data_IF_923607091929
#
_entry.id   IF_923607091929
#
_cell.length_a   1.000
_cell.length_b   1.000
_cell.length_c   1.000
_cell.angle_alpha   90.00
_cell.angle_beta   90.00
_cell.angle_gamma   90.00
#
_symmetry.space_group_name_H-M   'P 1'
#
loop_
_entity.id
_entity.type
_entity.pdbx_description
1 polymer ?
#
# COMPACT_ATOMS: atom_id res chain seq x y z
N UNK A 1 5.44 16.91 8.76
CA UNK A 1 4.50 17.01 7.70
C UNK A 1 4.66 15.91 6.45
N UNK A 2 3.87 15.39 6.72
CA UNK A 2 4.03 14.06 5.38
C UNK A 2 4.15 14.42 4.36
N UNK A 3 5.72 13.70 3.82
CA UNK A 3 5.96 14.23 1.93
C UNK A 3 4.91 13.85 1.54
N UNK A 4 5.29 14.46 0.13
CA UNK A 4 3.78 14.24 -0.56
C UNK A 4 3.96 13.35 -1.53
N UNK A 5 4.50 11.65 -1.80
CA UNK A 5 5.09 10.85 -2.18
C UNK A 5 3.84 9.37 -1.61
N UNK A 6 4.05 8.56 -2.72
CA UNK A 6 2.91 7.46 -2.69
C UNK A 6 4.57 6.38 -2.88
N UNK A 7 4.10 5.59 -2.29
CA UNK A 7 5.46 4.34 -2.53
C UNK A 7 4.71 3.32 -2.25
N UNK A 8 5.15 2.24 -3.49
CA UNK A 8 4.44 1.19 -4.24
C UNK A 8 6.41 0.16 -3.94
N UNK A 9 5.92 -1.12 -3.75
CA UNK A 9 7.05 -2.23 -3.36
C UNK A 9 6.43 -3.23 -4.40
N UNK A 10 7.64 -4.06 -5.19
CA UNK A 10 7.05 -5.19 -6.00
C UNK A 10 8.62 -5.88 -5.86
N UNK A 11 8.39 -7.04 -5.46
CA UNK A 11 9.38 -7.65 -4.81
C UNK A 11 9.83 -8.80 -5.86
N UNK A 12 10.33 -9.26 -7.20
CA UNK A 12 10.15 -10.66 -7.85
C UNK A 12 10.62 -11.48 -7.11
N UNK A 13 9.62 -12.47 -7.20
CA UNK A 13 9.61 -13.78 -6.93
C UNK A 13 8.99 -15.20 -8.07
N UNK A 14 9.98 -14.53 -9.03
CA UNK A 14 9.09 -15.68 -10.17
C UNK A 14 8.09 -15.06 -10.87
N UNK A 15 7.24 -13.59 -10.36
CA UNK A 15 6.50 -13.17 -11.11
C UNK A 15 6.42 -11.75 -11.57
N UNK A 16 5.57 -11.15 -12.43
CA UNK A 16 5.66 -9.89 -12.79
C UNK A 16 4.39 -9.25 -12.10
N UNK A 17 4.13 -7.86 -12.10
CA UNK A 17 3.13 -7.20 -11.41
C UNK A 17 1.92 -7.71 -12.65
N UNK A 18 0.66 -8.11 -12.34
CA UNK A 18 -0.60 -7.85 -13.38
C UNK A 18 -1.25 -6.67 -13.36
N UNK A 19 -2.05 -6.86 -14.56
CA UNK A 19 -2.73 -6.04 -14.56
C UNK A 19 -3.89 -4.95 -13.88
N UNK A 20 -3.96 -5.62 -12.69
CA UNK A 20 -4.49 -5.21 -11.25
C UNK A 20 -3.23 -4.37 -10.72
N UNK A 21 -2.25 -4.59 -10.34
CA UNK A 21 -1.48 -4.13 -9.89
C UNK A 21 -0.76 -2.58 -10.29
N UNK A 22 -0.22 -3.14 -11.52
CA UNK A 22 -0.44 -1.83 -12.78
C UNK A 22 -1.42 -1.05 -12.48
N UNK A 23 -2.44 -1.22 -12.52
CA UNK A 23 -3.71 -0.19 -11.73
C UNK A 23 -3.89 0.04 -10.72
N UNK A 24 -3.71 -0.63 -10.16
CA UNK A 24 -3.14 0.42 -8.64
C UNK A 24 -2.26 1.60 -8.15
N UNK A 25 -1.27 1.18 -9.48
CA UNK A 25 -0.23 2.72 -9.63
C UNK A 25 -0.55 3.56 -9.85
N UNK A 26 -1.70 2.88 -11.52
CA UNK A 26 -1.94 4.30 -12.27
C UNK A 26 -3.05 5.34 -11.52
N UNK A 27 -4.09 4.28 -10.21
CA UNK A 27 -5.01 5.40 -9.72
C UNK A 27 -4.43 6.50 -9.39
N UNK A 28 -3.31 5.91 -8.55
CA UNK A 28 -2.29 7.08 -7.35
C UNK A 28 -2.34 8.12 -8.26
N UNK A 29 -1.59 7.67 -9.46
CA UNK A 29 -0.93 9.36 -10.54
C UNK A 29 -1.97 9.83 -11.35
N UNK A 30 -3.56 8.95 -11.03
CA UNK A 30 -4.65 9.51 -11.86
C UNK A 30 -5.16 10.55 -10.63
N UNK A 31 -5.45 10.22 -10.06
CA UNK A 31 -6.30 10.50 -8.74
C UNK A 31 -5.98 11.44 -7.43
N UNK A 32 -4.17 11.74 -7.44
CA UNK A 32 -3.33 12.12 -6.20
C UNK A 32 -2.61 13.21 -7.04
N UNK A 33 -2.30 14.23 -6.63
CA UNK A 33 -0.65 15.11 -6.53
C UNK A 33 0.39 14.59 -5.92
N UNK A 34 0.23 13.55 -5.56
CA UNK A 34 2.05 13.36 -4.87
C UNK A 34 2.26 12.60 -6.02
N UNK A 35 4.05 12.54 -5.90
CA UNK A 35 4.58 11.67 -6.64
C UNK A 35 4.82 10.02 -6.45
N UNK A 36 4.59 9.60 -7.14
CA UNK A 36 4.64 8.24 -7.63
C UNK A 36 6.00 7.04 -7.96
N UNK A 37 6.48 6.43 -6.79
CA UNK A 37 7.28 5.81 -6.82
C UNK A 37 6.93 4.40 -6.56
N UNK A 38 7.73 3.47 -7.74
CA UNK A 38 7.67 2.22 -7.24
C UNK A 38 8.99 1.35 -6.92
N UNK A 39 9.12 0.80 -5.99
CA UNK A 39 10.68 0.13 -5.23
C UNK A 39 10.44 -0.90 -5.94
N UNK A 40 11.69 -1.83 -6.56
CA UNK A 40 11.76 -3.08 -7.18
C UNK A 40 12.50 -3.69 -7.38
N UNK A 41 12.92 -4.75 -7.81
CA UNK A 41 14.04 -5.66 -8.00
C UNK A 41 14.14 -6.52 -9.59
N UNK A 42 12.88 -6.32 -10.01
CA UNK A 42 12.58 -6.69 -11.42
C UNK A 42 13.09 -5.61 -12.17
N UNK A 43 14.15 -5.77 -12.66
CA UNK A 43 14.89 -4.78 -14.27
C UNK A 43 13.88 -5.16 -15.41
N UNK A 44 13.01 -5.77 -15.49
CA UNK A 44 12.48 -6.37 -17.27
C UNK A 44 10.81 -4.86 -16.86
N UNK A 45 10.49 -4.78 -15.34
CA UNK A 45 9.17 -3.83 -15.67
C UNK A 45 9.38 -2.54 -16.35
N UNK A 46 8.56 -2.35 -17.17
CA UNK A 46 8.65 -1.65 -18.60
C UNK A 46 8.04 0.14 -17.95
N UNK A 47 8.51 1.24 -18.31
CA UNK A 47 8.49 2.35 -17.57
C UNK A 47 7.02 2.74 -17.53
N UNK A 48 6.54 3.08 -16.53
CA UNK A 48 4.72 3.72 -16.21
C UNK A 48 4.64 5.03 -16.35
N UNK A 49 3.88 5.62 -16.85
CA UNK A 49 3.79 7.24 -17.10
C UNK A 49 2.72 7.27 -16.05
N UNK A 50 4.24 8.36 -15.17
CA UNK A 50 4.10 9.50 -14.46
C UNK A 50 4.31 9.13 -12.71
N UNK A 51 5.10 7.54 -12.91
CA UNK A 51 5.93 6.71 -11.91
C UNK A 51 7.35 6.74 -11.77
N UNK A 52 8.22 7.13 -10.97
CA UNK A 52 9.27 6.71 -10.82
C UNK A 52 9.56 5.50 -10.71
N UNK A 53 10.25 4.85 -11.08
CA UNK A 53 10.80 3.18 -10.81
C UNK A 53 12.00 3.42 -10.37
N UNK A 54 12.54 2.86 -8.89
CA UNK A 54 13.89 2.85 -8.28
C UNK A 54 14.01 1.35 -7.81
N UNK A 55 15.35 1.00 -8.25
CA UNK A 55 15.81 -0.27 -8.63
C UNK A 55 16.44 -0.66 -7.62
N UNK A 56 15.93 -1.42 -6.54
CA UNK A 56 16.54 -1.49 -4.94
C UNK A 56 16.80 -3.25 -4.98
N UNK A 57 18.30 -3.95 -4.45
CA UNK A 57 18.53 -5.10 -3.88
C UNK A 57 17.07 -5.14 -2.48
N UNK A 58 16.31 -5.90 -2.99
CA UNK A 58 16.00 -6.35 -1.32
C UNK A 58 16.89 -7.99 -0.87
N UNK A 59 17.52 -7.28 0.84
CA UNK A 59 17.57 -8.34 1.83
C UNK A 59 16.83 -9.32 1.78
N UNK A 60 16.73 -10.37 0.88
CA UNK A 60 15.90 -11.61 1.29
C UNK A 60 16.02 -12.54 2.13
N UNK A 61 16.66 -11.83 2.88
CA UNK A 61 17.86 -12.99 4.40
C UNK A 61 18.24 -11.98 5.41
N UNK A 62 16.74 -11.56 5.51
CA UNK A 62 16.66 -10.05 6.21
C UNK A 62 17.13 -10.75 7.65
N UNK A 63 18.39 -10.29 8.33
CA UNK A 63 19.15 -10.86 9.29
C UNK A 63 18.03 -10.93 10.78
N UNK A 64 18.42 -12.40 10.86
CA UNK A 64 17.34 -12.94 12.19
C UNK A 64 16.16 -13.49 11.38
N UNK A 65 15.61 -13.61 10.69
CA UNK A 65 14.87 -14.47 10.01
C UNK A 65 15.48 -15.56 9.69
N UNK A 66 15.47 -16.76 10.61
CA UNK A 66 15.67 -17.98 9.27
C UNK A 66 14.93 -18.56 8.86
N UNK A 67 14.60 -18.12 7.19
CA UNK A 67 13.97 -18.82 6.52
C UNK A 67 14.66 -20.29 6.02
N UNK A 68 13.92 -21.28 6.87
CA UNK A 68 14.05 -22.43 6.67
C UNK A 68 13.30 -22.83 5.56
N UNK A 69 13.92 -22.96 4.09
CA UNK A 69 13.40 -23.43 2.72
C UNK A 69 12.96 -24.71 2.78
N UNK A 70 12.52 -25.70 3.84
CA UNK A 70 12.02 -26.93 3.97
C UNK A 70 10.78 -26.44 4.52
N UNK A 71 10.58 -25.64 5.51
CA UNK A 71 9.17 -25.33 6.34
C UNK A 71 8.46 -25.24 5.21
N UNK A 72 7.95 -26.49 5.14
CA UNK A 72 6.32 -26.19 4.07
C UNK A 72 5.36 -25.27 4.84
N UNK A 73 5.31 -24.38 5.20
CA UNK A 73 4.02 -23.58 5.58
C UNK A 73 2.86 -23.87 4.61
N UNK A 74 1.83 -24.48 5.03
CA UNK A 74 1.07 -25.20 4.26
C UNK A 74 0.41 -24.02 3.17
N UNK A 75 0.65 -22.66 3.80
CA UNK A 75 -0.23 -21.59 2.65
C UNK A 75 1.06 -20.83 2.14
N UNK A 76 0.96 -21.01 0.74
CA UNK A 76 1.72 -20.79 -0.21
C UNK A 76 3.05 -20.03 -0.23
N UNK A 77 4.07 -20.84 0.39
CA UNK A 77 5.15 -21.06 -0.19
C UNK A 77 6.28 -19.36 -0.37
N UNK A 78 6.67 -19.58 -1.34
CA UNK A 78 7.43 -17.78 -1.97
C UNK A 78 7.01 -16.82 -1.70
N UNK A 79 5.30 -16.93 -1.73
CA UNK A 79 4.55 -15.39 -2.09
C UNK A 79 4.60 -14.74 -0.82
N UNK A 80 4.64 -15.47 0.62
CA UNK A 80 4.28 -15.34 1.94
C UNK A 80 5.97 -14.35 2.14
N UNK A 81 6.62 -15.30 2.30
CA UNK A 81 8.44 -14.51 2.34
C UNK A 81 8.41 -13.51 1.50
N UNK A 82 7.87 -12.67 0.18
CA UNK A 82 7.80 -11.78 -0.38
C UNK A 82 7.06 -10.68 0.40
N UNK A 83 6.09 -11.26 0.77
CA UNK A 83 4.90 -10.04 1.76
C UNK A 83 5.19 -9.83 3.04
N UNK A 84 6.49 -10.89 3.59
CA UNK A 84 6.74 -10.51 5.05
C UNK A 84 8.40 -9.28 4.84
N UNK A 85 8.72 -9.93 3.68
CA UNK A 85 9.91 -8.58 3.03
C UNK A 85 9.63 -7.37 3.17
N UNK A 86 8.53 -7.63 2.51
CA UNK A 86 7.50 -6.26 2.02
C UNK A 86 7.09 -5.53 3.22
N UNK A 87 6.58 -6.53 4.51
CA UNK A 87 6.14 -5.44 5.66
C UNK A 87 7.40 -4.63 6.42
N UNK A 88 8.47 -5.09 5.97
CA UNK A 88 10.03 -4.81 6.59
C UNK A 88 9.96 -3.20 5.98
N UNK A 89 10.78 -4.14 4.70
CA UNK A 89 10.84 -2.72 3.90
C UNK A 89 10.17 -1.77 3.50
N UNK A 90 8.40 -1.19 3.66
CA UNK A 90 7.82 -0.33 3.70
C UNK A 90 7.81 0.42 4.80
N UNK A 91 8.19 0.00 6.61
CA UNK A 91 8.59 0.63 7.54
C UNK A 91 10.16 0.94 7.18
N UNK A 92 11.30 0.79 6.40
CA UNK A 92 12.37 1.26 6.15
C UNK A 92 11.88 2.55 5.29
N UNK A 93 11.83 2.35 4.48
CA UNK A 93 10.76 3.26 3.06
C UNK A 93 10.51 4.83 3.99
N UNK A 94 9.59 4.38 4.76
CA UNK A 94 8.70 5.25 5.36
C UNK A 94 9.67 5.92 6.52
N UNK A 95 10.14 5.36 7.19
CA UNK A 95 11.50 5.81 8.61
C UNK A 95 12.09 7.00 7.77
N UNK A 96 12.85 6.56 6.26
CA UNK A 96 13.74 6.59 5.38
C UNK A 96 13.42 8.06 5.16
N UNK A 97 12.42 8.05 4.24
CA UNK A 97 11.95 8.80 3.15
C UNK A 97 10.78 9.55 4.19
N UNK A 98 9.75 9.09 4.71
CA UNK A 98 8.56 9.37 4.91
C UNK A 98 7.37 9.39 3.64
N UNK A 99 6.38 9.79 3.76
CA UNK A 99 5.05 9.68 2.58
C UNK A 99 4.52 8.63 3.05
N UNK A 100 3.94 8.04 2.19
CA UNK A 100 2.85 7.40 1.79
C UNK A 100 3.26 5.96 1.43
N UNK A 101 3.26 4.64 2.22
CA UNK A 101 3.24 3.28 1.98
C UNK A 101 2.13 3.16 0.83
N UNK A 102 1.68 2.15 0.34
CA UNK A 102 0.14 1.42 -0.50
C UNK A 102 0.65 0.23 -0.75
N UNK A 103 -0.18 -0.62 -0.83
CA UNK A 103 0.29 -1.88 -1.15
C UNK A 103 -0.65 -1.85 -2.40
N UNK A 104 0.09 -2.78 -3.71
CA UNK A 104 -0.09 -2.89 -5.01
C UNK A 104 -1.31 -3.16 -5.46
N UNK A 105 -2.67 -3.48 -4.54
CA UNK A 105 -3.73 -3.56 -4.55
C UNK A 105 -5.04 -2.68 -3.80
N UNK A 106 -4.03 -1.64 -3.82
CA UNK A 106 -5.30 -0.30 -3.34
C UNK A 106 -5.20 0.48 -4.41
N UNK A 107 -5.98 0.85 -4.38
CA UNK A 107 -7.40 2.37 -5.55
C UNK A 107 -7.21 3.44 -5.23
N UNK A 108 -6.37 4.69 -5.46
CA UNK A 108 -6.78 5.55 -4.69
C UNK A 108 -7.66 6.24 -5.36
N UNK A 109 -8.70 6.91 -4.64
CA UNK A 109 -9.97 7.95 -5.34
C UNK A 109 -9.59 9.58 -5.15
N UNK A 110 -8.67 9.39 -4.30
CA UNK A 110 -8.29 11.22 -3.83
C UNK A 110 -7.15 11.42 -3.03
N UNK A 111 -6.70 12.73 -2.79
CA UNK A 111 -5.54 13.09 -2.01
C UNK A 111 -6.21 13.06 -0.55
N UNK A 112 -5.09 12.30 0.57
CA UNK A 112 -5.05 12.24 1.52
C UNK A 112 -4.71 13.76 2.54
N UNK A 113 -5.73 14.91 2.11
CA UNK A 113 -5.58 16.37 2.50
C UNK A 113 -6.09 16.21 4.03
N UNK A 114 -6.71 15.53 4.42
CA UNK A 114 -6.93 15.71 5.62
C UNK A 114 -5.55 15.12 6.71
N UNK A 115 -4.69 14.16 6.17
CA UNK A 115 -4.19 13.75 7.17
C UNK A 115 -2.36 13.98 6.71
N UNK A 116 -2.05 15.42 6.18
CA UNK A 116 -0.74 15.89 5.73
C UNK A 116 -0.25 16.39 6.88
N UNK A 117 -1.03 16.68 8.28
CA UNK A 117 -0.44 17.71 9.38
C UNK A 117 0.43 16.40 10.41
N UNK A 118 -0.11 15.44 9.96
CA UNK A 118 -0.12 14.17 10.89
C UNK A 118 1.16 13.80 11.43
N UNK A 119 1.85 12.87 12.08
CA UNK A 119 3.33 12.04 11.87
C UNK A 119 2.89 10.86 11.43
N UNK A 120 1.66 9.89 12.21
CA UNK A 120 1.57 8.62 11.39
C UNK A 120 0.26 8.80 11.54
N UNK A 121 -0.30 7.90 10.24
CA UNK A 121 -1.57 7.43 10.06
C UNK A 121 -1.37 6.03 9.56
N UNK A 122 -2.68 5.43 9.96
CA UNK A 122 -3.21 4.45 9.47
C UNK A 122 -4.54 3.65 9.67
N UNK A 123 -5.25 2.89 9.18
CA UNK A 123 -6.92 3.24 9.69
C UNK A 123 -6.97 1.05 9.58
N UNK A 124 -8.34 1.40 10.43
CA UNK A 124 -8.87 0.40 10.91
C UNK A 124 -9.11 -0.62 9.33
N UNK A 125 -8.94 -1.67 9.76
CA UNK A 125 -10.03 -2.87 9.04
C UNK A 125 -11.06 -3.04 9.98
N UNK A 126 -11.11 -3.13 10.95
CA UNK A 126 -12.05 -3.70 11.37
C UNK A 126 -12.04 -2.68 13.01
N UNK A 127 -13.10 -2.00 13.37
CA UNK A 127 -12.74 -0.99 14.56
C UNK A 127 -12.84 -2.32 15.57
N UNK A 128 -14.35 -2.58 15.42
CA UNK A 128 -14.84 -2.97 16.91
C UNK A 128 -13.97 -4.88 17.87
N UNK A 129 -12.72 -5.16 16.44
CA UNK A 129 -11.98 -5.92 16.78
C UNK A 129 -10.40 -5.41 16.75
N UNK A 130 -10.33 -3.93 16.73
CA UNK A 130 -9.11 -3.57 16.81
C UNK A 130 -8.33 -3.82 16.00
N UNK A 131 -8.54 -4.06 14.90
CA UNK A 131 -7.02 -4.68 13.84
C UNK A 131 -6.88 -3.33 13.20
N UNK A 132 -5.88 -3.38 12.79
CA UNK A 132 -5.06 -1.93 11.81
C UNK A 132 -4.31 -3.03 10.81
N UNK A 133 -4.73 -2.57 9.96
CA UNK A 133 -4.12 -2.38 8.01
C UNK A 133 -2.92 -2.00 7.87
N UNK A 134 -1.91 -2.83 7.27
CA UNK A 134 -0.46 -2.22 7.19
C UNK A 134 -0.23 -1.92 5.90
N UNK A 135 -1.36 -2.05 4.58
CA UNK A 135 -1.36 -1.76 3.43
C UNK A 135 -1.67 -0.51 2.65
N UNK A 136 -1.95 0.58 4.24
CA UNK A 136 -1.62 2.11 3.58
C UNK A 136 -1.05 2.74 5.13
N UNK A 137 -0.09 2.98 5.09
CA UNK A 137 0.31 3.84 6.07
C UNK A 137 1.47 5.07 5.55
N UNK A 138 0.65 6.30 6.57
CA UNK A 138 1.71 7.36 6.03
C UNK A 138 2.28 7.82 7.48
N UNK A 139 3.75 8.56 6.78
CA UNK A 139 4.26 8.86 7.85
C UNK A 139 5.22 10.05 7.72
N UNK A 140 5.71 11.00 8.37
CA UNK A 140 6.66 12.06 8.40
C UNK A 140 8.18 10.99 8.59
N UNK A 141 9.52 11.70 7.88
CA UNK A 141 10.14 11.17 8.11
C UNK A 141 11.08 10.66 9.35
N UNK A 142 11.48 9.72 9.86
CA UNK A 142 12.36 9.21 11.20
C UNK A 142 11.47 8.93 12.81
N UNK A 143 9.81 8.90 12.17
CA UNK A 143 9.01 8.47 12.86
C UNK A 143 9.63 6.94 14.05
N UNK A 144 9.60 7.53 14.85
CA UNK A 144 9.91 6.22 16.20
C UNK A 144 8.65 5.27 16.03
N UNK A 145 7.54 5.69 16.32
CA UNK A 145 6.48 4.93 15.76
C UNK A 145 6.61 3.39 14.59
N UNK A 146 7.16 4.00 13.25
CA UNK A 146 7.29 3.48 12.35
C UNK A 146 8.80 2.12 12.49
N UNK A 147 9.62 2.65 13.05
CA UNK A 147 11.15 1.78 13.95
C UNK A 147 10.36 0.92 14.28
N UNK A 148 9.66 1.21 15.28
CA UNK A 148 9.17 0.04 16.53
C UNK A 148 8.39 -0.45 16.36
N UNK A 149 7.24 -0.49 14.97
CA UNK A 149 6.61 -1.42 14.40
C UNK A 149 7.79 -2.22 13.56
N UNK A 150 8.61 -1.58 12.48
CA UNK A 150 9.94 -2.40 12.03
C UNK A 150 10.71 -3.23 12.60
N UNK A 151 11.16 -3.27 14.11
CA UNK A 151 12.31 -3.64 14.80
C UNK A 151 10.79 -4.89 15.39
N UNK A 152 9.56 -4.85 15.91
CA UNK A 152 8.79 -5.80 16.28
C UNK A 152 8.47 -6.51 15.24
N UNK A 153 8.47 -6.78 13.82
CA UNK A 153 8.30 -7.27 12.64
C UNK A 153 9.27 -7.88 12.67
N UNK A 154 10.40 -8.06 12.83
CA UNK A 154 11.68 -8.51 12.77
C UNK A 154 11.92 -9.51 14.13
N UNK A 155 11.27 -9.37 15.12
CA UNK A 155 11.21 -9.92 16.16
C UNK A 155 10.24 -11.25 16.00
N UNK A 156 8.97 -11.18 15.27
CA UNK A 156 7.50 -11.91 15.74
C UNK A 156 7.97 -12.75 14.40
N UNK A 157 8.50 -12.42 13.13
CA UNK A 157 8.35 -13.41 11.99
C UNK A 157 9.24 -14.62 12.04
N UNK A 158 10.30 -15.03 13.05
CA UNK A 158 10.39 -16.14 13.16
C UNK A 158 9.92 -16.88 13.48
N UNK A 159 8.36 -16.48 14.43
CA UNK A 159 7.84 -17.33 15.54
C UNK A 159 6.56 -18.11 14.41
N UNK A 160 6.43 -19.31 14.26
CA UNK A 160 5.42 -20.11 13.27
C UNK A 160 3.98 -19.88 13.85
N UNK A 161 3.97 -18.39 14.39
CA UNK A 161 2.19 -18.59 15.24
C UNK A 161 1.97 -16.84 14.22
N UNK A 162 2.28 -17.13 12.52
CA UNK A 162 1.97 -15.72 12.09
C UNK A 162 0.99 -16.16 10.84
N UNK A 163 -0.22 -15.87 11.67
CA UNK A 163 -1.64 -15.93 10.42
C UNK A 163 -2.00 -14.47 10.26
N UNK A 164 -1.95 -13.47 11.29
CA UNK A 164 -2.96 -12.01 11.00
C UNK A 164 -1.66 -11.66 10.47
N UNK A 165 -2.07 -10.40 9.28
CA UNK A 165 -1.40 -9.43 9.16
C UNK A 165 -0.76 -8.43 10.25
N UNK A 166 0.51 -8.59 10.37
CA UNK A 166 1.23 -7.80 11.76
C UNK A 166 0.14 -6.45 12.28
N UNK A 167 -0.46 -7.50 13.13
CA UNK A 167 -1.89 -6.21 13.20
C UNK A 167 -0.84 -4.90 14.43
N UNK A 168 -0.28 -3.70 14.07
CA UNK A 168 0.58 -2.60 14.93
C UNK A 168 -0.01 -2.26 16.22
N UNK A 169 -1.40 -2.72 16.44
CA UNK A 169 -2.40 -1.82 17.25
C UNK A 169 -2.07 -2.21 18.43
N UNK A 170 -1.49 -2.79 19.37
CA UNK A 170 -0.84 -3.35 20.22
C UNK A 170 0.02 -2.30 21.15
N UNK A 171 1.35 -2.30 19.55
CA UNK A 171 2.24 -1.24 19.89
C UNK A 171 2.22 0.55 19.71
N UNK A 172 1.06 0.27 18.89
CA UNK A 172 0.99 1.85 18.51
C UNK A 172 -0.33 2.32 19.38
N UNK A 173 -1.47 1.51 20.54
CA UNK A 173 -2.51 2.34 20.68
C UNK A 173 -2.41 3.58 21.78
N UNK A 174 -1.45 2.93 22.39
CA UNK A 174 -0.83 4.48 23.52
C UNK A 174 0.23 5.79 22.78
N UNK A 175 0.43 5.23 21.66
CA UNK A 175 1.37 6.36 21.10
C UNK A 175 0.55 7.56 20.27
N UNK A 176 1.09 8.89 21.15
CA UNK A 176 0.47 9.81 20.85
C UNK A 176 0.98 10.41 19.50
N UNK A 177 1.67 10.33 18.69
CA UNK A 177 2.16 10.61 17.13
C UNK A 177 1.46 9.65 16.43
N UNK A 178 0.72 8.40 16.47
CA UNK A 178 0.13 7.73 15.93
C UNK A 178 -1.09 7.60 15.63
N UNK A 179 -1.90 8.41 14.59
CA UNK A 179 -3.40 8.24 14.28
C UNK A 179 -4.24 7.39 13.89
N UNK A 180 -4.80 6.96 14.63
CA UNK A 180 -5.83 5.43 14.35
C UNK A 180 -7.18 6.11 13.60
N UNK A 181 -7.17 5.76 12.22
CA UNK A 181 -8.65 6.50 11.63
C UNK A 181 -9.48 5.26 11.53
N UNK A 182 -10.72 5.82 10.96
CA UNK A 182 -11.81 5.02 10.84
C UNK A 182 -11.41 4.26 9.31
N UNK A 183 -12.04 3.07 9.51
CA UNK A 183 -12.05 2.33 7.97
C UNK A 183 -12.72 2.84 7.08
N UNK A 184 -13.28 3.18 6.87
CA UNK A 184 -14.21 4.29 5.69
C UNK A 184 -13.41 4.86 4.64
N UNK A 185 -12.10 4.78 5.09
CA UNK A 185 -11.15 5.67 4.84
C UNK A 185 -10.00 5.32 3.78
N UNK A 186 -9.92 3.39 3.91
CA UNK A 186 -9.33 3.02 3.33
C UNK A 186 -9.93 1.50 3.01
N UNK A 187 -10.80 0.88 4.07
CA UNK A 187 -11.50 0.01 3.82
C UNK A 187 -13.19 -0.27 3.92
N UNK A 188 -13.48 0.76 3.39
CA UNK A 188 -14.93 0.93 3.19
C UNK A 188 -15.79 -0.06 3.36
N UNK A 189 -15.54 -1.36 2.91
CA UNK A 189 -16.20 -3.08 3.27
C UNK A 189 -15.04 -3.89 3.74
N UNK A 190 -15.56 -4.81 4.24
CA UNK A 190 -14.96 -5.90 4.01
C UNK A 190 -14.57 -6.64 3.13
N UNK A 191 -13.22 -7.71 2.91
CA UNK A 191 -12.69 -8.06 1.98
C UNK A 191 -14.15 -9.48 1.21
N UNK A 192 -14.99 -9.75 2.10
CA UNK A 192 -15.81 -10.32 1.45
C UNK A 192 -17.35 -10.05 0.81
N UNK A 193 -17.10 -8.43 1.02
CA UNK A 193 -18.07 -7.56 0.52
C UNK A 193 -17.24 -6.63 -1.28
N UNK A 194 -16.43 -6.80 -1.11
CA UNK A 194 -15.65 -5.87 -1.91
C UNK A 194 -16.24 -5.95 -3.26
N UNK A 195 -16.44 -7.58 -3.96
CA UNK A 195 -17.13 -7.34 -5.23
C UNK A 195 -18.15 -7.46 -5.54
N UNK A 196 -19.28 -6.35 -4.44
CA UNK A 196 -20.36 -5.46 -4.67
C UNK A 196 -20.30 -4.82 -3.92
N UNK A 197 -19.44 -3.95 -4.28
CA UNK A 197 -18.70 -2.42 -3.95
C UNK A 197 -19.77 -1.37 -4.72
N UNK A 198 -19.99 -0.66 -3.85
CA UNK A 198 -21.05 0.89 -4.53
C UNK A 198 -20.41 2.05 -4.53
N UNK A 199 -20.77 3.00 -5.84
CA UNK A 199 -19.94 4.48 -5.63
C UNK A 199 -20.28 5.13 -4.15
N UNK A 200 -21.45 4.63 -3.80
CA UNK A 200 -22.24 5.47 -2.10
C UNK A 200 -20.97 4.65 -1.32
N UNK A 201 -20.51 3.63 -1.38
CA UNK A 201 -20.14 2.99 -0.10
C UNK A 201 -18.62 3.41 -0.23
N UNK A 202 -18.26 4.22 -1.14
CA UNK A 202 -16.58 4.97 -1.74
C UNK A 202 -16.83 6.15 -1.22
N UNK A 203 -17.77 7.37 -1.38
CA UNK A 203 -17.88 8.30 -1.54
C UNK A 203 -16.95 9.10 -0.32
N UNK A 204 -17.05 8.28 0.77
CA UNK A 204 -16.29 9.50 2.02
C UNK A 204 -14.74 8.61 1.91
N UNK A 205 -14.43 7.74 1.12
CA UNK A 205 -13.38 6.88 0.92
C UNK A 205 -11.62 7.77 0.54
N UNK A 206 -10.42 7.74 0.84
CA UNK A 206 -9.49 7.98 -0.17
C UNK A 206 -8.81 6.94 -1.09
N UNK A 207 -8.77 5.72 -0.86
CA UNK A 207 -8.27 4.91 -1.08
C UNK A 207 -9.33 3.42 -0.85
N UNK A 208 -9.14 2.53 -1.94
CA UNK A 208 -9.91 1.45 -1.79
C UNK A 208 -8.85 -0.06 -1.68
N UNK A 209 -8.91 -0.51 -0.34
CA UNK A 209 -8.00 -2.04 -0.32
C UNK A 209 -8.70 -3.06 -1.12
N UNK A 210 -8.90 -3.95 -2.22
CA UNK A 210 -9.29 -4.55 -2.78
C UNK A 210 -9.32 -6.33 -2.56
N UNK A 211 -7.78 -6.48 -1.41
CA UNK A 211 -7.37 -7.60 -1.22
C UNK A 211 -7.75 -8.90 -2.26
N UNK A 212 -6.37 -8.46 -3.29
CA UNK A 212 -6.72 -8.91 -4.80
C UNK A 212 -5.65 -10.33 -4.38
N UNK A 213 -4.90 -10.86 -3.31
CA UNK A 213 -4.89 -11.90 -2.68
C UNK A 213 -6.15 -13.34 -2.11
N UNK A 214 -7.04 -12.74 -1.68
CA UNK A 214 -8.08 -13.34 -1.41
C UNK A 214 -9.23 -13.56 -2.09
N UNK A 215 -9.59 -12.05 -3.43
CA UNK A 215 -10.78 -12.02 -4.30
C UNK A 215 -10.31 -12.71 -5.64
N UNK A 216 -9.12 -12.60 -5.98
CA UNK A 216 -8.88 -12.98 -7.20
C UNK A 216 -9.17 -11.71 -7.97
N UNK A 217 -8.76 -11.13 -9.59
CA UNK A 217 -9.19 -9.95 -10.09
C UNK A 217 -10.36 -9.40 -10.16
N UNK A 218 -10.39 -8.40 -9.47
CA UNK A 218 -11.47 -7.60 -9.44
C UNK A 218 -12.08 -7.55 -10.74
N UNK A 219 -13.59 -8.07 -10.10
CA UNK A 219 -14.68 -7.81 -11.67
C UNK A 219 -15.85 -7.25 -11.43
N UNK A 220 -16.38 -6.06 -11.54
CA UNK A 220 -17.54 -5.59 -11.50
C UNK A 220 -17.90 -4.21 -11.90
N UNK A 221 -19.09 -3.85 -11.13
CA UNK A 221 -19.12 -2.48 -12.08
C UNK A 221 -18.61 -0.91 -11.27
N UNK A 222 -17.74 -1.48 -10.07
CA UNK A 222 -16.85 -0.01 -9.64
C UNK A 222 -15.91 -0.26 -10.40
N UNK A 223 -15.58 -1.33 -10.65
CA UNK A 223 -13.81 -1.81 -11.61
C UNK A 223 -14.01 -1.05 -13.03
N UNK A 224 -14.87 -1.53 -13.39
CA UNK A 224 -15.42 -1.54 -14.60
C UNK A 224 -15.40 0.38 -15.07
N UNK A 225 -16.18 1.14 -13.86
CA UNK A 225 -16.58 2.30 -13.39
C UNK A 225 -15.22 2.98 -13.42
N UNK A 226 -14.31 2.85 -12.70
CA UNK A 226 -13.12 3.34 -12.27
C UNK A 226 -12.33 3.19 -13.75
N UNK A 227 -11.84 2.64 -14.69
CA UNK A 227 -11.43 2.23 -15.60
C UNK A 227 -11.72 2.93 -16.71
N UNK A 228 -13.32 3.26 -16.65
CA UNK A 228 -13.63 3.83 -17.89
C UNK A 228 -13.72 5.81 -17.20
N UNK A 229 -13.34 6.16 -16.01
CA UNK A 229 -13.33 7.01 -15.56
C UNK A 229 -11.23 7.72 -15.93
N UNK A 230 -11.28 6.70 -15.23
CA UNK A 230 -9.62 7.17 -16.19
C UNK A 230 -9.41 6.94 -17.54
N UNK A 231 -9.89 6.45 -18.48
CA UNK A 231 -9.93 6.53 -19.95
C UNK A 231 -10.16 8.04 -20.06
N UNK A 232 -11.23 8.33 -19.79
CA UNK A 232 -11.39 9.10 -19.49
C UNK A 232 -10.56 10.89 -19.38
N UNK A 233 -10.01 10.80 -17.93
CA UNK A 233 -9.01 11.80 -17.35
C UNK A 233 -7.99 11.33 -17.98
N UNK A 234 -7.45 10.71 -18.75
CA UNK A 234 -5.87 10.55 -19.42
C UNK A 234 -5.98 11.83 -20.27
N UNK A 235 -6.76 12.30 -21.33
CA UNK A 235 -6.72 13.39 -22.05
C UNK A 235 -6.76 14.97 -21.48
N UNK A 236 -7.02 14.57 -20.34
CA UNK A 236 -7.64 16.25 -19.30
C UNK A 236 -6.13 16.81 -18.84
N UNK A 237 -5.72 15.95 -18.17
CA UNK A 237 -4.31 15.81 -17.36
C UNK A 237 -3.27 16.54 -18.72
N UNK A 238 -3.12 15.83 -19.80
CA UNK A 238 -2.03 16.13 -20.71
C UNK A 238 -2.58 17.96 -21.48
N UNK A 239 -3.47 18.16 -21.66
CA UNK A 239 -4.27 19.53 -21.52
C UNK A 239 -3.65 20.23 -20.79
N UNK A 240 -3.49 20.13 -19.14
CA UNK A 240 -3.42 21.42 -18.38
C UNK A 240 -2.07 21.24 -18.39
N UNK A 241 -1.34 20.29 -18.52
CA UNK A 241 0.23 20.47 -18.83
C UNK A 241 0.84 21.10 -19.60
N UNK A 242 -0.11 21.32 -20.78
CA UNK A 242 0.59 22.23 -22.15
C UNK A 242 0.41 23.59 -21.94
N UNK A 243 -0.60 23.76 -21.35
CA UNK A 243 -1.28 25.30 -21.11
C UNK A 243 -0.40 26.17 -20.14
N UNK A 244 0.12 25.92 -19.18
CA UNK A 244 1.21 26.21 -18.18
C UNK A 244 3.07 26.25 -18.60
N UNK A 245 3.08 25.84 -19.86
CA UNK A 245 4.33 26.55 -20.66
C UNK A 245 3.93 26.98 -21.55
N UNK A 246 3.14 27.85 -21.72
CA UNK A 246 2.73 29.21 -23.16
C UNK A 246 2.84 30.18 -22.23
N UNK A 247 3.02 30.58 -21.02
CA UNK A 247 3.02 31.93 -20.77
C UNK A 247 4.27 32.33 -19.81
#
# INVERSE_FOLDING_TARGET
>A
MIPRVIHFIWIYAGQHPTEDHLFSIKTAVLNTTCKVILHTDDKTIKPISGVEIRYRTFDKNIKGIPFDADEKIEYKGEAKRVAHISDIVRCEILYEEGGIYSDMDVFWLRNPIEFWDKKVVIGFTNQGYKILANSVIMAEPKQKAIKKYRDWLIEIYPSKKYWIPANPYKIWMDDPDVTMVQKHYWFPVGWDKIKNLTMSQVEKSIAIHVFSSMNGDLKGELYDSLKKDMERYVPCVRNKTLKKRKN
#
